data_IF_801533310672
#
_entry.id   IF_801533310672
#
_cell.length_a   1.000
_cell.length_b   1.000
_cell.length_c   1.000
_cell.angle_alpha   90.00
_cell.angle_beta   90.00
_cell.angle_gamma   90.00
#
_symmetry.space_group_name_H-M   'P 1'
#
loop_
_entity.id
_entity.type
_entity.pdbx_description
1 polymer ?
#
# COMPACT_ATOMS: atom_id res chain seq x y z
N UNK A 1 -29.56 -38.61 8.12
CA UNK A 1 -28.43 -37.91 8.33
C UNK A 1 -27.14 -38.73 7.52
N UNK A 2 -26.43 -38.14 7.33
CA UNK A 2 -24.94 -38.43 6.51
C UNK A 2 -24.28 -37.56 5.92
N UNK A 3 -23.39 -36.76 6.79
CA UNK A 3 -22.27 -35.75 6.51
C UNK A 3 -21.30 -36.14 5.51
N UNK A 4 -21.50 -35.97 4.51
CA UNK A 4 -20.17 -36.13 3.82
C UNK A 4 -19.38 -34.92 3.94
N UNK A 5 -18.03 -35.29 4.56
CA UNK A 5 -16.76 -34.32 5.39
C UNK A 5 -16.39 -33.84 3.61
N UNK A 6 -16.34 -32.32 3.55
CA UNK A 6 -15.38 -31.65 2.61
C UNK A 6 -13.97 -31.81 2.96
N UNK A 7 -13.66 -32.42 2.28
CA UNK A 7 -12.13 -32.98 2.48
C UNK A 7 -11.73 -31.61 2.39
N UNK A 8 -10.95 -30.78 3.05
CA UNK A 8 -10.07 -29.70 3.27
C UNK A 8 -8.90 -29.55 2.18
N UNK A 9 -8.79 -28.94 1.03
CA UNK A 9 -7.95 -29.42 0.09
C UNK A 9 -6.50 -28.27 0.94
N UNK A 10 -5.65 -28.81 0.54
CA UNK A 10 -4.54 -27.99 0.90
C UNK A 10 -3.82 -26.94 0.48
N UNK A 11 -3.87 -25.97 1.47
CA UNK A 11 -3.76 -24.27 0.94
C UNK A 11 -2.46 -24.62 0.37
N UNK A 12 -2.25 -24.23 -0.97
CA UNK A 12 -1.46 -24.57 -2.08
C UNK A 12 -0.09 -23.44 -1.39
N UNK A 13 0.65 -23.94 -0.57
CA UNK A 13 1.96 -22.79 -0.21
C UNK A 13 2.55 -22.60 -1.45
N UNK A 14 2.09 -21.19 -2.00
CA UNK A 14 2.40 -20.52 -3.07
C UNK A 14 4.42 -20.30 -3.09
N UNK A 15 4.95 -21.04 -4.19
CA UNK A 15 6.51 -20.48 -4.04
C UNK A 15 6.94 -19.36 -4.14
N UNK A 16 8.14 -18.82 -3.13
CA UNK A 16 8.34 -18.01 -2.90
C UNK A 16 8.25 -17.10 -4.44
N UNK A 17 8.93 -17.75 -5.46
CA UNK A 17 9.13 -17.04 -6.81
C UNK A 17 7.82 -16.60 -7.28
N UNK A 18 6.57 -17.15 -7.21
CA UNK A 18 5.45 -16.03 -7.67
C UNK A 18 5.21 -15.05 -6.70
N UNK A 19 5.61 -14.41 -5.57
CA UNK A 19 5.90 -13.94 -4.95
C UNK A 19 6.97 -12.45 -5.75
N UNK A 20 8.13 -13.26 -5.87
CA UNK A 20 9.12 -11.95 -5.97
C UNK A 20 8.45 -11.52 -7.67
N UNK A 21 8.16 -12.00 -8.49
CA UNK A 21 7.53 -11.97 -9.73
C UNK A 21 6.31 -11.34 -9.72
N UNK A 22 5.79 -11.11 -8.35
CA UNK A 22 4.28 -9.75 -8.07
C UNK A 22 5.13 -8.54 -7.99
N UNK A 23 5.89 -8.83 -7.21
CA UNK A 23 7.08 -7.12 -6.91
C UNK A 23 7.12 -6.82 -8.12
N UNK A 24 7.63 -7.31 -9.31
CA UNK A 24 8.11 -6.37 -10.92
C UNK A 24 7.00 -6.45 -12.01
N UNK A 25 5.72 -6.65 -11.55
CA UNK A 25 4.41 -6.37 -11.98
C UNK A 25 4.29 -4.76 -12.78
N UNK A 26 4.55 -4.49 -13.88
CA UNK A 26 4.54 -3.21 -14.22
C UNK A 26 3.14 -2.47 -14.03
N UNK A 27 1.55 -3.06 -13.66
CA UNK A 27 1.03 -2.57 -13.41
C UNK A 27 0.98 -1.36 -11.55
N UNK A 28 2.18 -2.50 -10.76
CA UNK A 28 2.65 -1.83 -9.40
C UNK A 28 3.38 -0.43 -9.58
N UNK A 29 4.36 -0.64 -10.78
CA UNK A 29 4.93 0.55 -11.13
C UNK A 29 4.24 2.01 -11.40
N UNK A 30 3.22 1.52 -12.19
CA UNK A 30 2.29 2.48 -12.39
C UNK A 30 1.41 3.02 -11.37
N UNK A 31 0.86 2.35 -10.18
CA UNK A 31 0.50 2.54 -9.28
C UNK A 31 1.41 3.36 -8.63
N UNK A 32 2.51 2.90 -8.19
CA UNK A 32 3.83 3.78 -7.36
C UNK A 32 3.34 4.87 -7.47
N UNK A 33 3.77 5.08 -9.36
CA UNK A 33 3.94 6.57 -9.43
C UNK A 33 3.14 7.73 -9.26
N UNK A 34 1.77 6.57 -9.37
CA UNK A 34 0.50 7.78 -9.42
C UNK A 34 0.09 7.96 -8.37
N UNK A 35 0.32 7.36 -7.03
CA UNK A 35 0.24 7.53 -5.45
C UNK A 35 1.41 8.51 -5.04
N UNK A 36 2.58 7.98 -5.39
CA UNK A 36 3.52 9.22 -4.84
C UNK A 36 3.11 10.53 -5.58
N UNK A 37 2.97 10.83 -6.81
CA UNK A 37 2.27 12.00 -7.47
C UNK A 37 1.21 12.68 -6.68
N UNK A 38 0.24 12.13 -6.64
CA UNK A 38 -0.94 12.15 -5.67
C UNK A 38 -0.63 12.33 -4.36
N UNK A 39 0.07 11.89 -3.57
CA UNK A 39 1.09 12.13 -1.97
C UNK A 39 1.40 13.55 -2.43
N UNK A 40 2.43 13.70 -3.39
CA UNK A 40 2.72 15.18 -3.41
C UNK A 40 2.36 16.17 -3.95
N UNK A 41 1.13 16.04 -4.71
CA UNK A 41 0.45 17.50 -4.90
C UNK A 41 -0.59 17.45 -3.80
N UNK A 42 -0.90 16.70 -2.59
CA UNK A 42 -1.57 17.08 -1.12
C UNK A 42 -0.50 17.75 -0.12
N UNK A 43 0.79 16.87 -0.28
CA UNK A 43 1.52 16.99 0.63
C UNK A 43 2.48 18.84 0.15
N UNK A 44 2.57 19.13 -0.87
CA UNK A 44 2.99 20.31 -1.01
C UNK A 44 2.56 22.03 -0.22
N UNK A 45 1.33 22.05 -0.16
CA UNK A 45 1.25 22.70 0.95
C UNK A 45 1.38 22.95 2.32
N UNK A 46 1.71 22.06 2.47
CA UNK A 46 2.90 22.03 4.12
C UNK A 46 4.35 21.02 3.83
N UNK A 47 4.62 21.88 2.95
CA UNK A 47 6.49 21.36 2.59
C UNK A 47 6.64 20.11 2.87
N UNK A 48 5.90 18.95 2.73
CA UNK A 48 6.67 17.67 2.52
C UNK A 48 6.43 16.90 1.05
N UNK A 49 7.45 15.84 1.25
CA UNK A 49 7.38 15.23 -0.42
C UNK A 49 7.35 13.87 -0.13
N UNK A 50 7.24 13.07 -0.74
CA UNK A 50 7.46 11.55 -0.32
C UNK A 50 7.95 11.00 -1.86
N UNK A 51 9.55 10.47 -1.68
CA UNK A 51 10.10 9.96 -2.82
C UNK A 51 9.65 8.79 -3.14
N UNK A 52 9.84 8.18 -2.23
CA UNK A 52 9.49 6.27 -1.79
C UNK A 52 8.45 6.20 -1.09
N UNK A 53 7.86 5.88 -1.88
CA UNK A 53 5.81 5.91 -1.04
C UNK A 53 6.36 4.01 -0.36
N UNK A 54 7.04 3.52 -0.19
CA UNK A 54 7.41 1.74 0.00
C UNK A 54 7.85 2.34 1.69
N UNK A 55 8.91 3.39 1.63
CA UNK A 55 9.63 3.93 2.97
C UNK A 55 8.96 5.08 3.56
N UNK A 56 8.79 6.11 2.53
CA UNK A 56 8.51 7.05 3.68
C UNK A 56 7.42 7.30 4.16
N UNK A 57 6.64 6.69 4.34
CA UNK A 57 4.83 6.69 4.84
C UNK A 57 5.49 6.42 6.32
N UNK A 58 6.74 4.94 6.50
CA UNK A 58 6.73 3.98 7.58
C UNK A 58 6.96 3.96 8.60
N UNK A 59 7.30 5.80 8.90
CA UNK A 59 7.85 6.19 10.37
C UNK A 59 6.36 6.93 10.70
N UNK A 60 4.94 7.52 9.95
CA UNK A 60 3.84 8.12 10.41
C UNK A 60 3.67 9.37 9.93
N UNK A 61 4.87 10.16 9.60
CA UNK A 61 5.34 11.38 9.68
C UNK A 61 4.11 12.17 8.53
N UNK A 62 4.62 11.62 7.76
CA UNK A 62 4.34 12.07 6.32
C UNK A 62 3.07 11.48 6.32
N UNK A 63 2.45 10.38 6.64
CA UNK A 63 1.08 9.63 6.78
C UNK A 63 0.23 10.36 7.63
N UNK A 64 0.02 11.37 8.72
CA UNK A 64 0.03 12.01 9.72
C UNK A 64 -0.57 13.28 8.61
N UNK A 65 0.50 13.84 8.12
CA UNK A 65 0.11 15.51 7.57
C UNK A 65 -0.45 14.94 6.53
N UNK A 66 -0.62 13.95 5.89
CA UNK A 66 -1.09 13.52 4.12
C UNK A 66 -2.91 13.52 4.77
N UNK A 67 -3.28 12.94 5.76
CA UNK A 67 -4.41 12.91 6.67
C UNK A 67 -5.09 14.16 7.33
N UNK A 68 -4.24 15.17 7.98
CA UNK A 68 -4.61 16.04 8.14
C UNK A 68 -5.41 17.05 6.68
N UNK A 69 -4.54 16.98 5.85
CA UNK A 69 -4.46 18.30 4.49
C UNK A 69 -5.81 17.64 4.08
N UNK A 70 -5.94 15.88 3.77
CA UNK A 70 -7.13 15.11 3.23
C UNK A 70 -8.51 15.77 4.16
N UNK A 71 -8.37 15.37 5.48
CA UNK A 71 -9.65 15.55 6.10
C UNK A 71 -9.87 17.32 6.53
N UNK A 72 -9.42 17.67 6.21
CA UNK A 72 -9.18 19.28 6.82
C UNK A 72 -9.18 19.15 8.26
N UNK A 73 -8.66 18.64 8.77
CA UNK A 73 -8.82 18.02 10.57
C UNK A 73 -7.38 17.74 10.91
N UNK A 74 -7.05 18.74 11.97
CA UNK A 74 -5.83 18.46 13.05
C UNK A 74 -5.88 17.01 13.86
N UNK A 75 -4.74 16.01 13.77
CA UNK A 75 -4.94 14.84 14.05
C UNK A 75 -3.82 14.50 15.49
N UNK A 76 -3.44 16.15 16.03
CA UNK A 76 -2.68 16.18 17.42
C UNK A 76 -1.19 16.09 16.78
#
# INVERSE_FOLDING_TARGET
MSAAGRAREPEAEMPATEKDLADDAPWKRIQQNTFTRWCNEHLKCVQKRVGNLQTDLGDGLRLIALLEVLSQKKLG
#
